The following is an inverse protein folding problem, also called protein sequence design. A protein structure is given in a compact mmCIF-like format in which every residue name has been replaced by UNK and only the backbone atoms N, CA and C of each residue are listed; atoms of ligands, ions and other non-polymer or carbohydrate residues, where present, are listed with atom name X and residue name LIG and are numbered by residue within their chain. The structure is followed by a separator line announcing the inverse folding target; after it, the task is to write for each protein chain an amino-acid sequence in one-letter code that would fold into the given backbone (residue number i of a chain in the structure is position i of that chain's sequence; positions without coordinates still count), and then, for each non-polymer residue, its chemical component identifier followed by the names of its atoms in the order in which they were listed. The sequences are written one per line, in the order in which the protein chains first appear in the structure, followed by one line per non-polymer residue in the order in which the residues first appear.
data_IF_124733881333
#
_entry.id   IF_124733881333
#
_cell.length_a   1.000
_cell.length_b   1.000
_cell.length_c   1.000
_cell.angle_alpha   90.00
_cell.angle_beta   90.00
_cell.angle_gamma   90.00
#
_symmetry.space_group_name_H-M   'P 1'
#
loop_
_entity.id
_entity.type
_entity.pdbx_description
1 polymer ?
#
# COMPACT_ATOMS: atom_id res chain seq x y z
N UNK A 1 -33.33 9.41 -12.07
CA UNK A 1 -31.97 10.29 -11.52
C UNK A 1 -30.67 9.62 -12.09
N UNK A 2 -29.68 10.35 -12.75
CA UNK A 2 -28.67 9.82 -13.41
C UNK A 2 -27.88 8.70 -12.27
N UNK A 3 -27.09 7.58 -12.31
CA UNK A 3 -26.71 6.61 -11.90
C UNK A 3 -24.92 7.43 -11.31
N UNK A 4 -24.80 7.52 -9.94
CA UNK A 4 -23.49 8.17 -10.10
C UNK A 4 -22.12 7.36 -10.00
N UNK A 5 -21.42 7.77 -10.99
CA UNK A 5 -20.27 6.94 -11.67
C UNK A 5 -19.08 7.08 -10.93
N UNK A 6 -18.94 5.43 -10.34
CA UNK A 6 -17.84 5.36 -8.93
C UNK A 6 -16.66 4.71 -9.90
N UNK A 7 -15.14 5.31 -10.11
CA UNK A 7 -14.07 3.96 -10.41
C UNK A 7 -13.17 3.49 -9.44
N UNK A 8 -13.59 2.23 -8.99
CA UNK A 8 -13.20 1.36 -8.45
C UNK A 8 -11.84 0.81 -8.71
N UNK A 9 -10.69 1.30 -8.14
CA UNK A 9 -9.10 0.88 -7.95
C UNK A 9 -8.66 -0.75 -7.59
N UNK A 10 -8.91 -1.41 -8.84
CA UNK A 10 -8.87 -2.82 -8.80
C UNK A 10 -6.99 -3.45 -8.48
N UNK A 11 -6.72 -3.97 -7.52
CA UNK A 11 -5.59 -4.76 -7.62
C UNK A 11 -5.28 -6.17 -7.86
N UNK A 12 -6.28 -7.14 -8.57
CA UNK A 12 -6.24 -7.71 -8.75
C UNK A 12 -6.74 -8.69 -7.32
N UNK A 13 -6.66 -8.16 -6.50
CA UNK A 13 -7.31 -8.96 -5.37
C UNK A 13 -8.20 -9.27 -4.77
N UNK A 14 -9.11 -10.30 -4.02
CA UNK A 14 -10.40 -10.99 -3.67
C UNK A 14 -11.17 -9.04 -3.17
N UNK A 15 -10.32 -8.41 -2.63
CA UNK A 15 -11.21 -7.22 -2.06
C UNK A 15 -11.51 -5.84 -2.77
N UNK A 16 -10.73 -6.04 -3.98
CA UNK A 16 -11.04 -4.64 -4.81
C UNK A 16 -12.14 -5.54 -5.52
N UNK A 17 -12.16 -6.66 -5.82
CA UNK A 17 -13.75 -7.44 -6.69
C UNK A 17 -14.78 -7.52 -6.24
N UNK A 18 -14.69 -7.24 -5.11
CA UNK A 18 -16.09 -7.93 -3.86
C UNK A 18 -16.58 -6.30 -4.14
N UNK A 19 -15.41 -5.25 -3.61
CA UNK A 19 -15.25 -4.02 -3.44
C UNK A 19 -16.33 -3.65 -4.87
N UNK A 20 -15.92 -3.95 -5.96
CA UNK A 20 -16.50 -3.39 -7.01
C UNK A 20 -18.12 -4.28 -7.46
N UNK A 21 -18.03 -5.54 -7.21
CA UNK A 21 -19.58 -5.72 -7.04
C UNK A 21 -20.67 -5.79 -6.00
N UNK A 22 -20.06 -4.86 -4.52
CA UNK A 22 -21.35 -4.44 -3.48
C UNK A 22 -21.62 -3.24 -4.63
N UNK A 23 -20.72 -1.90 -5.45
CA UNK A 23 -21.36 -1.00 -5.68
C UNK A 23 -22.23 -1.56 -6.99
N UNK A 24 -21.45 -1.96 -7.50
CA UNK A 24 -22.90 -2.77 -8.99
C UNK A 24 -24.03 -3.03 -8.43
N UNK A 25 -23.68 -3.70 -7.73
CA UNK A 25 -25.69 -4.38 -6.87
C UNK A 25 -26.56 -3.20 -5.95
N UNK A 26 -25.22 -2.29 -5.45
CA UNK A 26 -26.05 -0.81 -5.17
C UNK A 26 -26.91 0.32 -6.53
N UNK A 27 -25.82 -0.33 -7.47
CA UNK A 27 -27.02 0.38 -8.80
C UNK A 27 -25.92 1.71 -8.78
N UNK A 28 -24.45 1.77 -8.79
CA UNK A 28 -23.81 2.15 -9.13
C UNK A 28 -23.47 2.19 -10.76
N UNK A 29 -22.83 3.47 -11.59
CA UNK A 29 -22.07 3.20 -12.75
C UNK A 29 -20.68 3.05 -11.90
N UNK A 30 -20.50 1.68 -12.42
CA UNK A 30 -19.16 1.65 -11.90
C UNK A 30 -17.92 1.52 -12.98
N UNK A 31 -16.58 1.73 -12.71
CA UNK A 31 -15.45 1.63 -13.61
C UNK A 31 -14.47 0.95 -12.77
N UNK A 32 -14.04 -0.10 -13.12
CA UNK A 32 -12.63 -0.71 -12.71
C UNK A 32 -11.63 0.02 -13.11
N UNK A 33 -10.67 -0.07 -12.96
CA UNK A 33 -9.35 0.46 -12.74
C UNK A 33 -7.94 0.07 -11.91
N UNK A 34 -6.94 -0.31 -12.77
CA UNK A 34 -5.68 -0.59 -12.63
C UNK A 34 -4.65 0.48 -12.15
N UNK A 35 -3.58 1.02 -11.16
CA UNK A 35 -2.59 1.73 -11.77
C UNK A 35 -1.51 1.04 -11.74
N UNK A 36 -0.71 0.62 -12.95
CA UNK A 36 0.21 0.15 -13.00
C UNK A 36 1.82 1.09 -12.00
N UNK A 37 2.41 0.61 -11.60
CA UNK A 37 3.31 1.09 -10.56
C UNK A 37 4.38 0.30 -10.69
N UNK A 38 5.08 -0.50 -12.02
CA UNK A 38 6.22 -0.87 -12.18
C UNK A 38 6.45 -0.89 -13.86
N UNK A 39 7.90 -0.79 -14.42
CA UNK A 39 7.90 -1.01 -15.68
C UNK A 39 7.96 -2.42 -16.10
N UNK A 40 7.67 -2.76 -17.38
CA UNK A 40 8.18 -3.90 -18.06
C UNK A 40 9.15 -4.52 -18.07
N UNK A 41 9.52 -5.73 -17.39
CA UNK A 41 10.72 -6.16 -16.88
C UNK A 41 11.06 -6.27 -15.35
N UNK A 42 10.62 -5.22 -14.44
CA UNK A 42 11.16 -4.95 -13.05
C UNK A 42 10.88 -6.00 -12.63
N UNK A 43 9.44 -6.91 -12.66
CA UNK A 43 8.59 -7.91 -11.84
C UNK A 43 8.64 -9.07 -12.64
N UNK A 44 9.94 -9.49 -13.10
CA UNK A 44 9.60 -11.05 -14.44
C UNK A 44 9.77 -11.96 -13.70
N UNK A 45 10.58 -12.24 -12.26
CA UNK A 45 11.59 -12.95 -11.19
C UNK A 45 10.76 -13.09 -10.00
N UNK A 46 9.91 -14.30 -9.87
CA UNK A 46 8.85 -14.27 -9.09
C UNK A 46 7.96 -15.77 -9.23
N UNK A 47 7.11 -16.31 -8.56
CA UNK A 47 6.22 -17.23 -8.44
C UNK A 47 5.22 -16.71 -9.58
N UNK A 48 4.36 -17.21 -10.63
CA UNK A 48 3.25 -16.79 -11.26
C UNK A 48 2.52 -16.09 -10.46
N UNK A 49 1.98 -15.94 -9.13
CA UNK A 49 1.05 -15.32 -8.26
C UNK A 49 1.59 -14.09 -8.26
N UNK A 50 2.98 -13.96 -8.30
CA UNK A 50 3.23 -12.36 -7.72
C UNK A 50 4.01 -11.71 -9.06
N UNK A 51 3.92 -12.25 -10.31
CA UNK A 51 4.09 -11.43 -11.38
C UNK A 51 2.56 -10.38 -11.16
N UNK A 52 2.95 -9.13 -11.89
CA UNK A 52 2.20 -8.13 -11.72
C UNK A 52 1.43 -7.90 -13.71
N UNK A 53 1.93 -8.58 -14.48
CA UNK A 53 0.83 -8.97 -15.72
C UNK A 53 -0.08 -9.75 -15.10
N UNK A 54 -0.16 -10.69 -14.21
CA UNK A 54 -1.11 -11.92 -13.45
C UNK A 54 -2.49 -10.65 -12.57
N UNK A 55 -1.74 -9.56 -11.91
CA UNK A 55 -2.41 -9.27 -11.25
C UNK A 55 -3.32 -8.19 -12.03
N UNK A 56 -3.12 -7.78 -13.21
CA UNK A 56 -4.12 -7.06 -13.96
C UNK A 56 -5.16 -7.91 -14.96
N UNK A 57 -4.32 -9.18 -14.93
CA UNK A 57 -5.62 -10.12 -15.57
C UNK A 57 -6.95 -10.70 -14.80
N UNK A 58 -6.29 -10.84 -13.51
CA UNK A 58 -7.48 -11.19 -12.44
C UNK A 58 -8.14 -10.03 -12.37
N UNK A 59 -7.72 -8.80 -12.29
CA UNK A 59 -8.59 -7.38 -11.88
C UNK A 59 -9.55 -7.44 -13.52
N UNK A 60 -9.15 -7.62 -14.49
CA UNK A 60 -9.95 -7.59 -15.43
C UNK A 60 -10.64 -8.74 -15.96
N UNK A 61 -10.46 -9.82 -15.44
CA UNK A 61 -11.38 -10.90 -14.97
C UNK A 61 -12.40 -10.65 -14.35
N UNK A 62 -12.09 -9.97 -13.10
CA UNK A 62 -13.40 -9.59 -12.05
C UNK A 62 -14.39 -8.74 -12.52
N UNK A 63 -13.41 -7.50 -13.54
CA UNK A 63 -14.29 -6.69 -13.96
C UNK A 63 -15.54 -7.15 -15.39
N UNK A 64 -14.76 -8.36 -16.14
CA UNK A 64 -15.27 -8.46 -16.84
C UNK A 64 -16.55 -9.92 -16.48
N UNK A 65 -16.06 -10.37 -15.11
CA UNK A 65 -17.49 -11.05 -14.68
C UNK A 65 -18.68 -10.01 -14.60
N UNK A 66 -18.01 -9.26 -13.76
CA UNK A 66 -19.03 -7.87 -13.53
C UNK A 66 -19.60 -7.16 -14.61
N UNK A 67 -19.45 -7.38 -15.38
CA UNK A 67 -20.24 -6.47 -16.98
C UNK A 67 -19.46 -4.84 -16.78
N UNK A 68 -18.53 -4.47 -16.17
CA UNK A 68 -18.07 -3.00 -16.08
C UNK A 68 -16.90 -3.09 -16.97
N UNK A 69 -16.79 -1.82 -17.35
CA UNK A 69 -15.62 -1.30 -18.02
C UNK A 69 -14.41 -1.31 -17.05
N UNK A 70 -13.20 -1.58 -18.11
CA UNK A 70 -11.79 -1.19 -17.03
C UNK A 70 -10.74 -0.75 -18.03
N UNK A 71 -9.90 0.04 -17.26
CA UNK A 71 -9.16 0.53 -17.01
C UNK A 71 -7.29 0.80 -16.65
N UNK A 72 -6.47 0.44 -17.46
CA UNK A 72 -4.96 0.02 -16.74
C UNK A 72 -4.38 1.67 -17.01
N UNK A 73 -4.02 2.28 -15.82
CA UNK A 73 -3.49 3.63 -15.80
C UNK A 73 -1.95 3.53 -15.98
N UNK A 74 -1.06 3.55 -16.30
CA UNK A 74 0.41 3.76 -15.94
C UNK A 74 0.64 4.99 -14.91
N UNK A 75 1.57 4.85 -13.96
CA UNK A 75 1.46 5.22 -12.81
C UNK A 75 2.93 5.21 -11.95
N UNK A 76 3.71 4.49 -12.56
CA UNK A 76 4.97 3.91 -12.67
C UNK A 76 6.15 5.14 -12.24
N UNK A 77 6.08 6.34 -12.93
CA UNK A 77 6.68 7.14 -12.84
C UNK A 77 6.63 8.21 -11.41
N UNK A 78 5.08 8.63 -10.98
CA UNK A 78 4.31 9.02 -9.83
C UNK A 78 5.18 7.94 -8.68
N UNK A 79 5.04 6.99 -8.79
CA UNK A 79 5.23 5.31 -7.78
C UNK A 79 6.43 5.65 -7.50
N UNK A 80 7.18 5.63 -8.47
CA UNK A 80 9.19 5.77 -8.30
C UNK A 80 9.00 6.94 -7.77
N UNK A 81 8.62 8.29 -8.31
CA UNK A 81 9.32 9.13 -7.28
C UNK A 81 8.55 9.67 -6.10
N UNK A 82 7.42 9.34 -6.06
CA UNK A 82 6.47 9.85 -4.45
C UNK A 82 6.56 8.70 -3.68
N UNK A 83 7.16 7.44 -4.15
CA UNK A 83 6.94 5.94 -2.78
C UNK A 83 8.67 5.54 -3.12
N UNK A 84 9.03 5.44 -4.43
CA UNK A 84 10.17 4.42 -4.13
C UNK A 84 11.52 5.74 -3.92
N UNK A 85 11.66 6.68 -4.36
CA UNK A 85 12.23 7.44 -4.25
C UNK A 85 12.36 8.14 -2.73
N UNK A 86 11.69 8.63 -2.19
CA UNK A 86 11.41 8.90 -0.87
C UNK A 86 11.51 7.57 0.18
N UNK A 87 11.08 6.93 -0.10
CA UNK A 87 11.61 5.63 1.24
C UNK A 87 13.16 5.49 1.01
N UNK A 88 14.06 5.48 -0.06
CA UNK A 88 15.13 5.49 -0.39
C UNK A 88 15.80 6.42 0.43
N UNK A 89 15.40 7.41 0.17
CA UNK A 89 15.73 8.95 1.15
C UNK A 89 15.55 9.32 2.38
N UNK A 90 14.54 8.41 3.17
CA UNK A 90 13.85 8.39 3.97
C UNK A 90 15.01 7.35 5.45
N UNK A 91 15.41 6.46 4.69
CA UNK A 91 16.49 5.44 4.87
C UNK A 91 17.85 5.54 5.15
N UNK A 92 18.44 6.79 3.92
CA UNK A 92 19.44 7.29 3.71
C UNK A 92 19.72 8.62 5.23
N UNK A 93 18.43 8.99 5.36
CA UNK A 93 18.34 10.38 6.51
C UNK A 93 18.33 9.48 7.86
N UNK A 94 18.14 7.92 8.11
CA UNK A 94 18.88 7.76 9.55
C UNK A 94 16.96 7.29 9.60
N UNK A 95 16.19 7.43 9.08
CA UNK A 95 14.52 7.25 9.83
C UNK A 95 14.01 5.85 8.59
N UNK A 96 13.02 5.38 9.24
CA UNK A 96 12.25 4.37 8.83
C UNK A 96 11.04 4.67 8.50
N UNK A 97 10.79 4.85 6.98
CA UNK A 97 9.47 5.22 6.35
C UNK A 97 8.85 4.18 6.59
N UNK A 98 7.40 4.56 6.23
CA UNK A 98 5.84 3.55 5.94
C UNK A 98 5.52 4.13 4.37
N UNK A 99 5.79 3.04 3.38
CA UNK A 99 5.69 3.49 1.96
C UNK A 99 3.95 3.22 1.74
N UNK A 100 3.63 2.16 2.46
CA UNK A 100 2.15 2.59 2.64
C UNK A 100 1.43 3.17 2.24
N UNK A 101 1.79 4.16 3.84
CA UNK A 101 0.99 5.53 3.96
C UNK A 101 0.66 6.23 2.98
N UNK A 102 2.51 6.66 2.20
CA UNK A 102 2.36 7.71 1.26
C UNK A 102 1.72 6.92 -0.07
N UNK A 103 1.71 5.79 -0.62
CA UNK A 103 1.30 4.72 -1.61
C UNK A 103 0.22 5.19 -1.72
N UNK A 104 -1.00 4.96 -0.36
CA UNK A 104 -2.58 5.33 0.07
C UNK A 104 -2.09 6.45 -0.60
N UNK A 105 -2.13 7.79 0.29
CA UNK A 105 -2.15 9.49 0.23
C UNK A 105 -1.60 9.56 -1.24
N UNK A 106 -0.67 9.27 -1.91
CA UNK A 106 -0.62 10.07 -3.07
C UNK A 106 -0.61 9.25 -4.63
N UNK A 107 -0.79 8.11 -4.49
CA UNK A 107 -1.03 7.01 -5.52
C UNK A 107 -2.71 6.60 -5.34
N UNK A 108 -2.62 5.63 -4.66
CA UNK A 108 -4.01 4.98 -4.82
C UNK A 108 -5.43 6.06 -4.49
N UNK A 109 -5.12 7.26 -3.87
CA UNK A 109 -6.05 7.89 -3.91
C UNK A 109 -5.93 9.92 -4.74
N UNK A 110 -5.11 10.32 -4.40
CA UNK A 110 -4.98 11.69 -5.43
C UNK A 110 -4.90 11.15 -6.65
N UNK A 111 -3.87 10.25 -7.14
CA UNK A 111 -3.45 10.21 -8.48
C UNK A 111 -5.05 9.26 -9.17
N UNK A 112 -5.61 8.46 -8.25
CA UNK A 112 -6.72 7.68 -9.07
C UNK A 112 -7.97 8.47 -8.92
N UNK A 113 -8.01 9.60 -8.15
CA UNK A 113 -9.11 10.98 -7.92
C UNK A 113 -8.78 11.29 -9.10
N UNK A 114 -7.82 11.94 -9.33
CA UNK A 114 -7.33 13.27 -10.59
C UNK A 114 -8.23 11.73 -11.47
N UNK A 115 -7.52 10.46 -11.97
CA UNK A 115 -7.62 9.78 -13.24
C UNK A 115 -8.96 9.84 -13.28
N UNK A 116 -10.20 9.68 -12.18
CA UNK A 116 -11.40 9.31 -11.91
C UNK A 116 -12.64 10.74 -12.55
N UNK A 117 -11.97 11.98 -11.82
CA UNK A 117 -12.28 13.05 -12.06
C UNK A 117 -12.35 13.77 -13.99
N UNK A 118 -10.97 12.97 -14.26
CA UNK A 118 -10.55 13.33 -16.38
C UNK A 118 -12.19 12.62 -16.93
N UNK A 119 -12.52 11.35 -16.20
CA UNK A 119 -13.11 10.60 -16.99
C UNK A 119 -14.67 10.76 -16.58
N UNK A 120 -14.93 12.24 -15.76
CA UNK A 120 -16.98 12.24 -15.05
C UNK A 120 -16.91 11.78 -13.76
N UNK A 121 -16.30 10.49 -13.38
CA UNK A 121 -16.71 9.76 -11.91
C UNK A 121 -17.04 10.91 -11.34
N UNK A 122 -18.08 10.35 -10.15
CA UNK A 122 -18.23 11.18 -8.89
C UNK A 122 -17.38 11.32 -7.68
N UNK A 123 -17.23 9.83 -7.79
CA UNK A 123 -16.34 9.24 -6.47
C UNK A 123 -15.34 8.15 -6.98
N UNK A 124 -14.50 7.65 -6.24
CA UNK A 124 -13.73 6.70 -6.99
C UNK A 124 -13.69 5.30 -5.14
N UNK A 125 -13.63 4.38 -5.34
CA UNK A 125 -13.39 3.38 -4.10
C UNK A 125 -12.75 2.16 -4.31
N UNK A 126 -12.17 1.76 -3.14
CA UNK A 126 -11.29 1.14 -2.29
C UNK A 126 -11.60 -0.27 -1.80
N UNK A 127 -10.92 -1.57 -1.59
CA UNK A 127 -11.46 -2.14 -0.92
C UNK A 127 -10.70 -2.12 0.57
N UNK A 128 -10.25 -0.85 1.13
CA UNK A 128 -9.55 -0.85 1.97
C UNK A 128 -11.03 -1.21 3.27
N UNK A 129 -10.13 -1.92 4.34
CA UNK A 129 -10.93 -1.90 5.53
C UNK A 129 -11.17 -0.57 6.41
N UNK A 130 -11.88 0.24 6.12
CA UNK A 130 -12.26 1.69 6.70
C UNK A 130 -13.77 2.59 6.32
N UNK A 131 -13.99 3.58 7.62
CA UNK A 131 -14.89 3.75 7.51
C UNK A 131 -15.02 5.39 6.91
N UNK A 132 -16.27 5.87 6.02
CA UNK A 132 -16.11 7.67 6.05
C UNK A 132 -17.36 7.44 6.45
N UNK A 133 -17.66 9.04 7.48
CA UNK A 133 -18.53 9.14 8.14
C UNK A 133 -18.82 10.75 7.72
N UNK A 134 -19.57 10.92 7.22
CA UNK A 134 -20.10 13.11 7.05
C UNK A 134 -20.98 13.07 8.35
N UNK A 135 -20.53 14.07 8.84
CA UNK A 135 -21.41 15.67 9.60
C UNK A 135 -22.14 16.21 8.61
N UNK A 136 -23.48 16.04 8.77
CA UNK A 136 -24.46 17.02 7.80
C UNK A 136 -24.19 18.12 8.28
N UNK A 137 -23.94 18.85 9.63
CA UNK A 137 -24.04 19.95 9.89
C UNK A 137 -23.66 20.76 9.55
N UNK A 138 -22.05 20.55 9.56
CA UNK A 138 -20.72 21.15 8.88
C UNK A 138 -20.06 20.70 7.41
N UNK A 139 -20.64 19.63 7.28
CA UNK A 139 -19.99 18.90 6.07
C UNK A 139 -18.59 18.46 6.31
N UNK A 140 -18.19 18.11 7.24
CA UNK A 140 -16.81 17.58 7.37
C UNK A 140 -17.07 15.92 7.76
N UNK A 141 -15.81 15.39 7.34
CA UNK A 141 -15.76 13.57 6.55
C UNK A 141 -14.59 13.58 7.64
N UNK A 142 -15.00 12.55 8.48
CA UNK A 142 -14.56 11.76 9.39
C UNK A 142 -14.34 10.15 8.94
N UNK A 143 -12.41 10.07 8.67
CA UNK A 143 -11.89 8.51 8.60
C UNK A 143 -12.26 7.86 10.03
N UNK A 144 -12.81 6.78 10.03
CA UNK A 144 -13.43 5.96 10.61
C UNK A 144 -12.65 3.98 10.69
N UNK A 145 -12.41 3.70 11.89
CA UNK A 145 -12.02 1.98 11.81
C UNK A 145 -13.08 1.32 11.00
N UNK A 146 -12.33 0.56 10.43
CA UNK A 146 -13.10 -0.90 9.97
C UNK A 146 -14.17 -1.39 10.59
N UNK A 147 -15.24 -1.86 10.57
CA UNK A 147 -16.20 -3.10 11.11
C UNK A 147 -15.42 -4.06 12.38
N UNK A 148 -14.18 -4.88 11.35
CA UNK A 148 -13.12 -5.65 11.41
C UNK A 148 -12.20 -5.06 11.93
N UNK A 149 -11.95 -5.41 13.49
CA UNK A 149 -10.83 -4.67 14.03
C UNK A 149 -9.57 -5.00 13.79
N UNK A 150 -9.26 -6.69 13.21
CA UNK A 150 -7.94 -7.40 13.05
C UNK A 150 -7.53 -6.60 11.47
N UNK A 151 -8.63 -6.35 10.63
CA UNK A 151 -8.11 -5.95 8.92
C UNK A 151 -8.05 -4.15 9.13
N UNK A 152 -8.69 -3.81 10.10
CA UNK A 152 -9.01 -2.15 10.08
C UNK A 152 -7.58 -1.68 9.40
N UNK A 153 -7.93 -0.91 8.55
CA UNK A 153 -6.73 -0.06 7.51
C UNK A 153 -6.70 1.51 7.92
N UNK A 154 -7.63 2.01 9.02
CA UNK A 154 -7.39 3.49 8.69
C UNK A 154 -5.60 3.94 9.38
N UNK A 155 -5.51 2.91 9.92
CA UNK A 155 -4.07 3.33 10.61
C UNK A 155 -2.91 3.96 9.00
N UNK A 156 -3.37 3.46 7.62
CA UNK A 156 -2.99 3.70 6.54
C UNK A 156 -3.24 4.71 5.72
N UNK A 157 -4.23 5.60 6.53
CA UNK A 157 -5.17 6.62 5.91
C UNK A 157 -5.14 7.66 6.48
N UNK A 158 -4.26 7.61 7.48
CA UNK A 158 -4.25 8.74 8.29
C UNK A 158 -3.97 10.64 7.75
N UNK A 159 -3.41 10.32 6.55
CA UNK A 159 -2.99 11.49 5.76
C UNK A 159 -4.11 12.13 5.05
N UNK A 160 -5.02 11.35 4.80
CA UNK A 160 -5.87 11.94 3.09
C UNK A 160 -6.82 13.29 3.87
N UNK A 161 -6.73 14.12 2.89
CA UNK A 161 -7.50 15.72 3.31
C UNK A 161 -9.19 15.36 3.11
N UNK A 162 -9.79 16.21 3.55
CA UNK A 162 -11.22 16.87 3.08
C UNK A 162 -11.51 16.35 1.99
N UNK A 163 -11.09 16.84 1.17
CA UNK A 163 -11.34 17.22 -0.44
C UNK A 163 -10.89 15.39 -0.25
N UNK A 164 -10.23 14.82 -0.22
CA UNK A 164 -10.05 13.09 -0.90
C UNK A 164 -11.23 12.86 0.03
N UNK A 165 -11.57 12.73 1.32
CA UNK A 165 -12.48 11.69 2.14
C UNK A 165 -13.59 11.72 1.70
N UNK A 166 -14.06 13.11 1.05
CA UNK A 166 -15.54 13.89 0.42
C UNK A 166 -15.73 12.98 -0.73
N UNK A 167 -14.58 12.15 -1.86
CA UNK A 167 -14.78 11.50 -2.94
C UNK A 167 -14.06 10.32 -2.68
N UNK A 168 -14.54 9.60 -1.74
CA UNK A 168 -13.82 8.01 -1.48
C UNK A 168 -15.01 7.15 -0.73
N UNK A 169 -15.19 6.25 -1.19
CA UNK A 169 -16.07 5.39 -0.94
C UNK A 169 -15.71 4.03 -0.33
N UNK A 170 -15.41 2.96 1.20
CA UNK A 170 -14.67 2.20 1.25
C UNK A 170 -15.80 1.33 1.18
N UNK A 171 -16.68 0.42 0.15
CA UNK A 171 -17.33 -0.76 0.23
C UNK A 171 -17.29 -1.68 1.45
N UNK A 172 -16.15 -2.32 1.90
CA UNK A 172 -15.78 -3.14 2.86
C UNK A 172 -15.76 -2.71 4.15
N UNK A 173 -16.07 -1.42 4.90
CA UNK A 173 -16.19 -0.70 5.87
C UNK A 173 -16.87 -1.22 6.57
N UNK A 174 -18.09 -1.87 6.76
CA UNK A 174 -18.88 -2.46 7.42
C UNK A 174 -18.34 -4.04 7.46
N UNK A 175 -17.82 -4.35 6.68
CA UNK A 175 -18.03 -5.95 6.43
C UNK A 175 -16.22 -6.55 6.99
N UNK A 176 -16.81 -7.98 7.81
CA UNK A 176 -15.26 -8.62 7.96
C UNK A 176 -14.61 -9.41 7.01
N UNK A 177 -13.60 -9.47 6.88
CA UNK A 177 -12.75 -10.73 6.39
C UNK A 177 -13.39 -12.11 5.61
N UNK A 178 -13.96 -12.45 6.47
CA UNK A 178 -14.70 -13.73 6.64
C UNK A 178 -16.31 -13.54 5.63
N UNK A 179 -16.72 -12.71 5.87
CA UNK A 179 -17.89 -11.99 5.08
C UNK A 179 -17.76 -11.39 3.49
N UNK A 180 -16.53 -11.22 3.67
CA UNK A 180 -16.23 -10.61 1.86
C UNK A 180 -15.05 -11.63 1.23
N UNK A 181 -15.08 -12.99 2.25
CA UNK A 181 -14.94 -14.28 1.40
C UNK A 181 -16.27 -15.16 1.22
N UNK A 182 -17.13 -14.80 2.23
CA UNK A 182 -18.15 -15.50 1.52
C UNK A 182 -19.11 -14.80 0.64
N UNK A 183 -19.15 -13.45 0.13
CA UNK A 183 -19.95 -12.87 -0.97
C UNK A 183 -18.52 -13.05 -2.18
N UNK A 184 -17.02 -13.24 -1.96
CA UNK A 184 -16.21 -13.37 -2.99
C UNK A 184 -16.73 -14.44 -3.64
N UNK A 185 -17.12 -15.73 -3.14
CA UNK A 185 -17.98 -17.02 -3.54
C UNK A 185 -19.07 -16.84 -5.16
N UNK A 186 -19.31 -16.03 -5.26
CA UNK A 186 -20.15 -15.22 -5.90
C UNK A 186 -20.00 -15.26 -7.52
N UNK A 187 -18.10 -14.71 -7.44
CA UNK A 187 -17.37 -14.21 -8.65
C UNK A 187 -17.10 -14.84 -9.26
N UNK A 188 -16.90 -16.65 -8.81
CA UNK A 188 -16.05 -17.36 -9.37
C UNK A 188 -14.54 -16.97 -9.99
N UNK A 189 -13.78 -16.40 -8.37
CA UNK A 189 -13.03 -15.79 -8.65
C UNK A 189 -12.12 -17.11 -8.85
N UNK A 190 -10.38 -17.29 -9.44
CA UNK A 190 -9.42 -18.42 -9.21
C UNK A 190 -8.91 -18.04 -7.69
N UNK A 191 -9.33 -18.23 -6.84
CA UNK A 191 -9.12 -17.77 -5.12
C UNK A 191 -7.51 -18.55 -4.90
N UNK A 192 -7.39 -19.95 -5.08
CA UNK A 192 -6.43 -20.36 -5.27
C UNK A 192 -4.99 -19.07 -5.80
N UNK A 193 -5.32 -18.53 -6.39
CA UNK A 193 -4.62 -17.44 -7.45
C UNK A 193 -4.16 -16.63 -6.50
N UNK A 194 -5.06 -15.96 -5.77
CA UNK A 194 -5.25 -14.67 -4.81
C UNK A 194 -4.72 -14.65 -3.64
N UNK A 195 -3.19 -14.14 -3.96
CA UNK A 195 -2.69 -13.59 -2.09
C UNK A 195 -3.00 -12.73 -1.76
N UNK A 196 -2.89 -12.57 -0.53
CA UNK A 196 -3.18 -11.15 -0.03
C UNK A 196 -1.84 -10.62 0.03
N UNK A 197 -1.48 -9.51 -0.16
CA UNK A 197 -0.13 -8.79 0.03
C UNK A 197 0.11 -8.28 1.32
N UNK A 198 1.03 -9.10 2.02
CA UNK A 198 1.52 -8.63 3.32
C UNK A 198 2.78 -7.75 3.06
N UNK A 199 3.89 -7.64 2.55
CA UNK A 199 5.34 -7.46 2.48
C UNK A 199 4.69 -5.58 1.61
N UNK A 200 5.84 -4.56 1.47
CA UNK A 200 6.28 -4.13 0.32
C UNK A 200 5.90 -3.53 -0.92
N UNK A 201 5.11 -3.64 -1.32
CA UNK A 201 4.35 -4.15 -2.77
C UNK A 201 5.60 -4.20 -3.88
N UNK A 202 6.74 -3.63 -3.92
CA UNK A 202 8.03 -3.43 -4.70
C UNK A 202 9.26 -3.50 -3.77
N UNK A 203 9.22 -4.23 -3.27
CA UNK A 203 10.59 -4.61 -2.45
C UNK A 203 10.10 -6.33 -2.70
N UNK A 204 11.58 -6.98 -3.25
CA UNK A 204 11.00 -8.46 -3.05
C UNK A 204 11.70 -9.51 -1.66
N UNK A 205 11.12 -10.24 -2.56
CA UNK A 205 11.53 -11.28 -1.34
C UNK A 205 12.38 -11.26 -0.62
N UNK A 206 13.52 -10.96 -1.03
CA UNK A 206 15.12 -10.93 -0.78
C UNK A 206 15.51 -9.64 0.29
N UNK A 207 14.09 -8.73 0.83
CA UNK A 207 14.00 -7.99 1.48
C UNK A 207 14.33 -6.51 1.61
N UNK A 208 14.10 -5.95 2.24
CA UNK A 208 14.06 -4.31 1.90
C UNK A 208 15.53 -4.18 2.13
N UNK A 209 16.65 -4.45 2.82
CA UNK A 209 18.10 -4.32 2.81
C UNK A 209 18.99 -4.47 1.29
N UNK A 210 18.29 -5.37 0.81
CA UNK A 210 18.88 -5.70 -0.23
C UNK A 210 18.27 -4.84 -1.95
N UNK A 211 16.87 -4.63 -1.58
CA UNK A 211 16.35 -3.59 -2.74
C UNK A 211 17.22 -2.12 -2.39
N UNK A 212 16.95 -1.89 -1.03
CA UNK A 212 18.22 -0.41 -0.60
C UNK A 212 19.83 -0.38 -1.18
N UNK A 213 20.41 -1.63 -1.26
CA UNK A 213 21.46 -1.54 -1.43
C UNK A 213 21.98 -1.94 -3.24
N UNK A 214 20.60 -2.10 -3.54
CA UNK A 214 20.56 -2.09 -5.12
C UNK A 214 20.82 -0.53 -5.71
N UNK A 215 19.03 -0.36 -4.95
CA UNK A 215 18.65 1.25 -5.73
C UNK A 215 19.82 2.17 -5.27
N UNK A 216 20.14 2.35 -4.06
CA UNK A 216 20.71 3.64 -3.34
C UNK A 216 22.35 2.56 -3.12
N UNK A 217 23.77 2.34 -3.50
CA UNK A 217 24.46 1.60 -3.27
C UNK A 217 25.16 2.48 -2.18
N UNK A 218 25.25 3.34 -1.69
CA UNK A 218 25.71 4.61 -0.83
C UNK A 218 25.03 4.56 0.74
N UNK A 219 23.94 3.40 0.66
CA UNK A 219 23.13 2.66 1.55
C UNK A 219 24.17 1.45 2.62
N UNK A 220 25.35 0.68 1.68
CA UNK A 220 25.94 0.28 2.27
C UNK A 220 27.26 1.34 3.07
N UNK A 221 27.03 1.78 3.79
CA UNK A 221 27.71 2.91 4.74
C UNK A 221 28.69 2.51 6.11
N UNK A 222 29.50 1.45 6.02
CA UNK A 222 30.04 0.80 7.31
C UNK A 222 30.28 1.77 7.99
N UNK A 223 29.75 1.57 9.48
CA UNK A 223 29.95 2.38 10.51
C UNK A 223 29.82 1.99 11.88
N UNK A 224 29.75 2.54 13.07
CA UNK A 224 29.82 2.07 14.45
C UNK A 224 29.09 1.77 15.48
N UNK A 225 28.24 0.95 15.71
CA UNK A 225 27.61 0.80 17.24
C UNK A 225 27.99 0.95 18.57
N UNK A 226 27.61 2.44 18.93
CA UNK A 226 28.13 2.98 20.56
C UNK A 226 26.62 2.82 21.17
N UNK A 227 27.27 2.50 22.32
CA UNK A 227 26.58 2.44 23.55
C UNK A 227 26.24 4.02 24.12
N UNK A 228 25.33 4.24 24.83
CA UNK A 228 24.73 5.43 25.12
C UNK A 228 25.43 6.44 25.92
N UNK A 229 27.17 5.67 26.96
CA UNK A 229 28.19 5.85 27.37
C UNK A 229 29.20 6.51 26.43
N UNK A 230 29.04 6.52 24.80
CA UNK A 230 30.36 6.28 24.13
C UNK A 230 31.03 5.41 23.44
N UNK A 231 31.06 4.44 24.05
CA UNK A 231 31.98 3.08 24.14
C UNK A 231 31.45 2.28 22.67
N UNK A 232 31.96 2.38 21.90
CA UNK A 232 32.10 1.22 20.97
C UNK A 232 31.70 0.02 20.76
N UNK A 233 30.87 -0.98 20.37
CA UNK A 233 30.42 -1.99 21.08
C UNK A 233 30.37 -2.71 19.19
N UNK A 234 30.42 -2.74 18.23
CA UNK A 234 30.62 -3.15 17.04
C UNK A 234 30.61 -2.32 15.68
N UNK A 235 30.51 -2.72 14.69
CA UNK A 235 30.61 -1.96 13.48
C UNK A 235 28.82 -2.20 12.88
N UNK A 236 28.52 -1.82 12.10
CA UNK A 236 26.91 -1.71 11.47
C UNK A 236 27.10 -1.62 10.22
N UNK A 237 26.28 -2.31 9.04
CA UNK A 237 26.50 -2.78 7.89
C UNK A 237 26.50 -1.33 7.10
N UNK A 238 25.25 -0.19 7.53
CA UNK A 238 25.03 1.02 7.28
C UNK A 238 23.38 1.88 7.71
N UNK A 239 23.58 2.66 8.58
CA UNK A 239 22.07 3.30 9.52
C UNK A 239 20.91 2.43 8.48
N UNK A 240 21.27 2.79 7.49
CA UNK A 240 19.88 2.23 6.65
C UNK A 240 19.30 1.09 6.59
N UNK A 241 20.20 0.46 7.62
CA UNK A 241 19.59 -0.93 7.25
C UNK A 241 19.26 -1.34 9.16
N UNK A 242 18.70 -0.24 9.82
CA UNK A 242 18.59 -0.74 11.38
C UNK A 242 17.27 0.37 11.55
N UNK A 243 16.64 0.03 12.46
CA UNK A 243 15.38 0.86 12.94
C UNK A 243 15.38 1.00 14.72
N UNK A 244 15.05 1.89 14.81
CA UNK A 244 14.49 2.06 16.56
C UNK A 244 13.70 0.92 16.89
N UNK A 245 14.28 0.54 18.40
CA UNK A 245 13.88 -0.76 18.28
C UNK A 245 14.10 -2.06 18.29
N UNK A 246 15.07 -2.21 17.04
CA UNK A 246 15.46 -3.55 16.72
C UNK A 246 16.58 -4.16 17.19
N UNK A 247 16.16 -5.62 17.48
CA UNK A 247 17.02 -6.35 18.36
C UNK A 247 18.15 -7.33 17.27
N UNK A 248 17.02 -7.66 16.55
CA UNK A 248 17.71 -8.68 15.24
C UNK A 248 18.81 -8.47 13.86
N UNK A 249 19.60 -8.85 13.68
CA UNK A 249 20.62 -8.82 12.92
C UNK A 249 21.55 -7.75 13.42
N UNK A 250 21.74 -7.20 14.29
CA UNK A 250 23.03 -6.67 14.78
C UNK A 250 24.53 -7.26 14.51
N UNK A 251 24.46 -8.23 15.12
CA UNK A 251 25.96 -8.81 14.80
C UNK A 251 26.78 -9.09 15.77
N UNK A 252 26.34 -8.32 17.34
CA UNK A 252 27.11 -8.11 18.33
C UNK A 252 26.89 -9.27 19.05
N UNK A 253 27.92 -10.04 19.47
CA UNK A 253 28.05 -10.76 21.12
C UNK A 253 27.91 -9.94 22.29
N UNK A 254 27.20 -9.69 23.11
CA UNK A 254 26.61 -9.12 24.52
C UNK A 254 26.02 -10.15 25.11
N UNK A 255 26.58 -10.33 27.01
CA UNK A 255 26.47 -10.68 27.99
C UNK A 255 24.66 -10.31 28.18
N UNK A 256 24.07 -9.50 27.48
CA UNK A 256 22.37 -9.32 27.57
C UNK A 256 21.80 -9.22 26.12
N UNK A 257 20.51 -8.58 26.34
CA UNK A 257 19.90 -8.14 24.63
C UNK A 257 20.53 -6.86 24.69
N UNK A 258 20.60 -6.75 23.30
CA UNK A 258 20.64 -4.79 22.93
C UNK A 258 19.68 -5.13 22.07
N UNK A 259 19.34 -3.57 21.96
CA UNK A 259 18.64 -2.71 21.14
C UNK A 259 18.90 -1.63 20.33
N UNK A 260 18.05 -1.52 19.52
CA UNK A 260 18.89 0.17 18.54
C UNK A 260 17.76 1.49 19.29
N UNK A 261 18.67 2.04 20.05
CA UNK A 261 17.85 2.79 20.72
C UNK A 261 17.58 4.28 19.98
N UNK A 262 18.40 4.52 18.85
CA UNK A 262 18.99 5.70 18.00
C UNK A 262 19.45 5.57 16.56
N UNK A 263 19.28 6.04 15.63
CA UNK A 263 20.23 6.49 14.54
C UNK A 263 20.84 7.97 14.38
N UNK A 264 22.43 7.77 14.61
CA UNK A 264 22.59 9.49 14.60
C UNK A 264 23.30 9.24 13.04
N UNK A 265 22.05 9.91 11.81
CA UNK A 265 22.94 9.90 10.11
C UNK A 265 24.06 10.62 10.31
N UNK A 266 24.25 12.01 10.67
CA UNK A 266 25.56 12.32 10.77
C UNK A 266 26.66 11.92 10.68
N UNK A 267 26.75 11.76 11.86
CA UNK A 267 28.01 10.52 12.50
C UNK A 267 28.11 9.12 12.10
N UNK A 268 27.28 8.48 11.52
CA UNK A 268 27.45 7.06 10.94
C UNK A 268 27.43 5.69 12.54
N UNK A 269 26.36 6.51 13.27
CA UNK A 269 26.34 5.85 14.30
C UNK A 269 24.95 5.28 14.62
#
# INVERSE_FOLDING_TARGET
MTRKKVVVGMSGGIDSSVAAMLLVEQGYDVIGATLKIWEEGEYLDGEWHDRSCCKIGLARYAADRLNIPYFVWDAHKEFKNWVVDEFCNEYMRGRTPNPCVRCNEMIKFALLIEKAIGIGADYIATGHYARITCNKENNKFYLRRGADTEKDQSYFLYRLTQNQLSRIIFPLGEYTKPEVLDIAGSLDLPLDEIRESQEVCFVTQDGYQEFLSNKVPASVSPGKFVTPSGNVVGEHKGIAFYTVGQRRGLGISAGERLYVININAPKNE
#
